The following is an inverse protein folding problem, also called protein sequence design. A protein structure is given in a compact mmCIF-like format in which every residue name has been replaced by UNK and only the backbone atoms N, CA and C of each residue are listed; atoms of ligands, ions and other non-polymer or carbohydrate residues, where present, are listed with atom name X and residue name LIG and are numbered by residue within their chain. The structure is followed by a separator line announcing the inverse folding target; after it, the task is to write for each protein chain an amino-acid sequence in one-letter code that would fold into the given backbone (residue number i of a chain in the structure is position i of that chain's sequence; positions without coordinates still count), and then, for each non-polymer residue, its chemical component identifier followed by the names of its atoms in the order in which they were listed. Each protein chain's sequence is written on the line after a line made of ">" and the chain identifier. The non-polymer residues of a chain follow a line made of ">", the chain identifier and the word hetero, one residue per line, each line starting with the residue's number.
data_IF_866926604453
#
_entry.id   IF_866926604453
#
_cell.length_a   1.000
_cell.length_b   1.000
_cell.length_c   1.000
_cell.angle_alpha   90.00
_cell.angle_beta   90.00
_cell.angle_gamma   90.00
#
_symmetry.space_group_name_H-M   'P 1'
#
loop_
_entity.id
_entity.type
_entity.pdbx_description
1 polymer ?
#
# COMPACT_ATOMS: atom_id res chain seq x y z
N UNK A 1 15.58 7.59 8.86
CA UNK A 1 14.99 6.07 8.57
C UNK A 1 13.60 6.70 8.24
N UNK A 2 12.76 6.08 6.84
CA UNK A 2 11.80 6.04 6.22
C UNK A 2 10.63 5.82 7.22
N UNK A 3 9.26 6.79 7.16
CA UNK A 3 8.07 6.26 7.41
C UNK A 3 7.93 4.96 7.54
N UNK A 4 8.11 4.41 6.43
CA UNK A 4 8.20 2.96 5.64
C UNK A 4 8.38 1.77 6.40
N UNK A 5 9.91 2.24 6.44
CA UNK A 5 10.57 1.34 7.33
C UNK A 5 10.41 1.01 8.67
N UNK A 6 9.88 2.14 8.89
CA UNK A 6 9.52 2.07 11.09
C UNK A 6 8.11 1.09 11.32
N UNK A 7 7.09 1.50 10.16
CA UNK A 7 5.72 0.64 9.87
C UNK A 7 5.79 -0.78 9.43
N UNK A 8 6.98 -1.27 8.46
CA UNK A 8 8.25 -2.46 7.92
C UNK A 8 8.47 -3.11 9.44
N UNK A 9 8.85 -2.86 10.38
CA UNK A 9 9.29 -3.45 11.21
C UNK A 9 8.32 -3.40 12.50
N UNK A 10 7.64 -2.26 12.52
CA UNK A 10 6.40 -2.62 12.97
C UNK A 10 5.97 -4.00 13.30
N UNK A 11 5.37 -4.26 11.37
CA UNK A 11 4.65 -5.29 11.23
C UNK A 11 4.92 -6.25 11.59
N UNK A 12 6.52 -6.46 11.08
CA UNK A 12 7.40 -7.70 11.48
C UNK A 12 7.06 -8.47 13.10
N UNK A 13 7.27 -7.38 13.72
CA UNK A 13 7.02 -7.16 15.59
C UNK A 13 5.76 -8.01 15.77
N UNK A 14 4.83 -6.99 15.25
CA UNK A 14 3.41 -7.90 15.73
C UNK A 14 3.26 -9.36 14.87
N UNK A 15 3.85 -9.51 13.91
CA UNK A 15 3.35 -11.02 13.18
C UNK A 15 4.45 -11.97 14.02
N UNK A 16 5.28 -11.40 14.91
CA UNK A 16 6.69 -12.57 15.39
C UNK A 16 6.19 -12.29 17.23
N UNK A 17 5.76 -11.42 17.96
CA UNK A 17 5.47 -11.43 18.89
C UNK A 17 3.38 -12.10 19.46
N UNK A 18 2.83 -12.09 18.18
CA UNK A 18 1.65 -12.52 18.40
C UNK A 18 0.68 -11.51 18.99
N UNK A 19 1.05 -9.92 18.37
CA UNK A 19 0.49 -8.72 19.10
C UNK A 19 -0.41 -8.44 18.08
N UNK A 20 -1.91 -7.74 18.18
CA UNK A 20 -2.71 -8.00 17.03
C UNK A 20 -2.21 -6.04 16.06
N UNK A 21 -2.09 -5.25 17.12
CA UNK A 21 -2.25 -3.75 15.88
C UNK A 21 -0.35 -3.37 16.63
N UNK A 22 0.20 -2.68 15.56
CA UNK A 22 1.43 -1.56 15.95
C UNK A 22 0.85 0.28 16.21
N UNK A 23 1.17 0.06 17.13
CA UNK A 23 0.54 1.96 16.71
C UNK A 23 1.97 2.56 16.50
N UNK A 24 2.02 3.69 15.45
CA UNK A 24 3.17 4.04 15.14
C UNK A 24 3.23 5.43 16.00
N UNK A 25 1.70 6.31 16.13
CA UNK A 25 2.14 7.85 16.38
C UNK A 25 0.42 7.73 17.13
N UNK A 26 0.89 8.56 18.05
CA UNK A 26 -0.01 9.35 18.91
C UNK A 26 -0.24 10.43 18.59
N UNK A 27 -1.44 11.12 18.51
CA UNK A 27 -1.34 13.12 18.27
C UNK A 27 -2.98 13.28 18.45
N UNK A 28 -2.59 13.78 19.43
CA UNK A 28 -3.99 14.80 19.93
C UNK A 28 -5.29 13.58 20.51
N UNK A 29 -4.71 12.27 21.22
CA UNK A 29 -5.86 11.34 21.58
C UNK A 29 -6.31 10.52 20.38
N UNK A 30 -5.42 10.61 19.05
CA UNK A 30 -6.02 9.95 17.58
C UNK A 30 -4.72 9.19 17.43
N UNK A 31 -5.13 7.57 17.23
CA UNK A 31 -4.23 6.51 17.20
C UNK A 31 -3.66 6.00 15.93
N UNK A 32 -2.69 6.11 15.25
CA UNK A 32 -1.89 6.53 13.66
C UNK A 32 -1.26 4.53 14.10
N UNK A 33 -1.19 3.87 13.00
CA UNK A 33 -0.83 2.41 13.31
C UNK A 33 -1.38 1.24 11.76
N UNK A 34 -1.19 0.36 12.71
CA UNK A 34 -1.18 -1.00 11.53
C UNK A 34 -2.08 -1.86 12.54
N UNK A 35 -3.43 -2.47 11.75
CA UNK A 35 -3.57 -3.94 12.58
C UNK A 35 -3.51 -5.02 11.77
N UNK A 36 -2.45 -6.47 12.29
CA UNK A 36 -2.22 -7.10 11.26
C UNK A 36 -3.44 -7.94 11.20
N UNK A 37 -4.20 -8.28 10.02
CA UNK A 37 -5.14 -9.52 9.53
C UNK A 37 -4.64 -11.00 9.34
N UNK A 38 -4.50 -11.40 10.40
CA UNK A 38 -3.76 -12.88 11.12
C UNK A 38 -4.47 -13.61 10.28
N UNK A 39 -3.97 -15.02 10.49
CA UNK A 39 -4.79 -16.49 9.92
C UNK A 39 -4.90 -16.25 8.54
N UNK A 40 -4.94 -15.27 7.92
CA UNK A 40 -5.24 -15.21 6.68
C UNK A 40 -6.71 -14.78 6.70
N UNK A 41 -7.18 -13.86 7.37
CA UNK A 41 -8.40 -13.19 7.84
C UNK A 41 -8.50 -11.67 6.91
N UNK A 42 -7.76 -11.30 6.44
CA UNK A 42 -8.14 -10.20 5.66
C UNK A 42 -8.15 -10.63 3.88
N UNK A 43 -8.94 -9.40 3.76
CA UNK A 43 -8.98 -8.94 1.98
C UNK A 43 -7.96 -9.47 1.07
N UNK A 44 -7.15 -9.54 1.34
CA UNK A 44 -5.85 -9.79 0.73
C UNK A 44 -5.85 -10.96 0.29
N UNK A 45 -5.70 -12.37 1.49
CA UNK A 45 -5.97 -13.39 1.45
C UNK A 45 -7.02 -14.38 0.57
N UNK A 46 -7.85 -13.65 0.58
CA UNK A 46 -9.10 -14.11 -0.50
C UNK A 46 -8.59 -14.68 -1.66
N UNK A 47 -9.31 -16.06 -2.50
CA UNK A 47 -8.42 -16.36 -3.68
C UNK A 47 -10.09 -16.57 -4.19
N UNK A 48 -10.23 -15.67 -5.77
CA UNK A 48 -11.11 -15.99 -6.23
C UNK A 48 -11.16 -17.44 -7.11
N UNK A 49 -11.83 -17.95 -7.39
CA UNK A 49 -11.67 -19.07 -8.53
C UNK A 49 -10.93 -18.70 -9.86
N UNK A 50 -11.57 -17.61 -9.90
CA UNK A 50 -10.61 -17.16 -11.59
C UNK A 50 -8.86 -16.68 -11.39
N UNK A 51 -8.81 -16.23 -10.16
CA UNK A 51 -7.37 -16.00 -9.91
C UNK A 51 -6.68 -17.17 -9.47
N UNK A 52 -6.69 -18.42 -9.16
CA UNK A 52 -6.53 -19.68 -8.89
C UNK A 52 -5.14 -19.61 -8.91
N UNK A 53 -4.94 -19.87 -10.38
CA UNK A 53 -3.49 -19.91 -11.22
C UNK A 53 -2.42 -19.24 -10.91
N UNK A 54 -3.07 -17.97 -10.19
CA UNK A 54 -1.96 -16.82 -10.39
C UNK A 54 -1.59 -16.77 -8.96
N UNK A 55 -2.77 -17.22 -7.83
CA UNK A 55 -2.63 -17.17 -6.60
C UNK A 55 -1.19 -17.59 -5.97
N UNK A 56 -0.20 -16.81 -5.10
CA UNK A 56 1.04 -17.47 -4.09
C UNK A 56 0.76 -18.26 -3.43
N UNK A 57 1.28 -18.76 -2.31
CA UNK A 57 1.02 -19.74 -1.21
C UNK A 57 1.12 -19.07 -0.26
N UNK A 58 1.37 -18.31 0.04
CA UNK A 58 1.22 -16.99 0.86
C UNK A 58 0.50 -15.55 0.84
N UNK A 59 -0.16 -15.59 -0.20
CA UNK A 59 -0.91 -14.29 -0.41
C UNK A 59 -1.36 -13.82 0.99
N UNK A 60 -1.53 -12.73 1.18
CA UNK A 60 -2.18 -12.12 2.36
C UNK A 60 -1.59 -12.30 3.39
N UNK A 61 -0.78 -13.18 3.68
CA UNK A 61 -0.38 -13.09 4.89
C UNK A 61 0.31 -12.15 6.06
N UNK A 62 0.72 -11.02 5.32
CA UNK A 62 1.24 -9.80 5.37
C UNK A 62 -0.31 -8.88 5.63
N UNK A 63 -1.46 -8.98 4.94
CA UNK A 63 -2.24 -8.16 5.11
C UNK A 63 -2.71 -7.47 6.32
N UNK A 64 -2.86 -6.18 6.31
CA UNK A 64 -2.87 -5.19 7.48
C UNK A 64 -3.99 -4.45 7.08
N UNK A 65 -4.65 -3.53 8.15
CA UNK A 65 -5.96 -2.46 8.11
C UNK A 65 -5.22 -1.52 8.65
N UNK A 66 -5.27 -0.07 7.84
CA UNK A 66 -4.78 0.71 8.73
C UNK A 66 -5.46 1.47 9.46
N UNK A 67 -5.01 1.80 10.61
CA UNK A 67 -5.58 2.40 11.88
C UNK A 67 -5.10 3.92 11.54
N UNK A 68 -5.91 4.97 11.28
CA UNK A 68 -6.02 6.13 11.10
C UNK A 68 -7.08 7.34 11.80
N UNK A 69 -6.72 7.11 13.06
CA UNK A 69 -7.56 7.91 14.37
C UNK A 69 -8.85 7.68 14.04
N UNK A 70 -9.45 8.92 14.11
CA UNK A 70 -11.06 8.80 13.84
C UNK A 70 -11.80 8.60 12.76
N UNK A 71 -10.98 8.35 11.80
CA UNK A 71 -11.41 8.14 10.65
C UNK A 71 -11.90 6.86 10.15
N UNK A 72 -12.63 6.49 10.92
CA UNK A 72 -13.16 4.76 10.76
C UNK A 72 -13.81 4.86 9.36
N UNK A 73 -12.91 3.85 8.28
CA UNK A 73 -12.93 3.78 7.11
C UNK A 73 -12.96 5.26 5.99
N UNK A 74 -11.88 5.52 5.89
CA UNK A 74 -11.02 6.40 4.33
C UNK A 74 -11.26 5.84 3.19
N UNK A 75 -12.00 5.86 2.22
CA UNK A 75 -11.95 6.32 0.80
C UNK A 75 -11.00 6.41 0.26
N UNK A 76 -9.86 5.83 -0.83
CA UNK A 76 -9.36 7.00 -1.51
C UNK A 76 -9.61 8.14 -2.31
N UNK A 77 -11.42 7.93 -2.38
CA UNK A 77 -12.24 9.39 -2.66
C UNK A 77 -12.14 10.44 -1.65
N UNK A 78 -12.34 10.43 -0.68
CA UNK A 78 -12.50 10.81 0.60
C UNK A 78 -11.25 11.14 1.12
N UNK A 79 -10.14 10.39 1.01
CA UNK A 79 -8.71 10.75 0.90
C UNK A 79 -8.22 12.04 -0.44
N UNK A 80 -8.69 11.75 -1.29
CA UNK A 80 -7.78 12.72 -2.39
C UNK A 80 -9.02 13.63 -2.14
N UNK A 81 -10.08 14.11 -2.20
CA UNK A 81 -10.88 15.51 -1.50
C UNK A 81 -9.86 16.11 -0.40
N UNK A 82 -9.69 15.16 0.84
CA UNK A 82 -8.74 16.15 1.77
C UNK A 82 -7.27 16.53 1.35
N UNK A 83 -6.58 15.65 0.52
CA UNK A 83 -5.37 16.04 -0.27
C UNK A 83 -5.41 17.04 -0.77
N UNK A 84 -6.60 17.23 -1.68
CA UNK A 84 -6.66 18.10 -2.86
C UNK A 84 -7.36 19.86 -2.13
N UNK A 85 -8.05 19.86 -1.15
CA UNK A 85 -8.39 20.81 -0.30
C UNK A 85 -7.55 21.14 1.09
N UNK A 86 -6.31 20.78 1.35
CA UNK A 86 -5.92 20.62 2.69
C UNK A 86 -4.69 20.88 2.74
N UNK A 87 -3.87 19.86 1.83
CA UNK A 87 -2.41 19.75 1.22
C UNK A 87 -1.67 20.53 0.19
N UNK A 88 -0.90 20.40 -0.38
CA UNK A 88 0.00 20.57 -1.55
C UNK A 88 0.79 19.32 -2.40
N UNK A 89 0.91 19.52 -3.46
CA UNK A 89 1.43 18.27 -4.19
C UNK A 89 3.01 18.21 -3.88
N UNK A 90 3.62 18.91 -3.33
CA UNK A 90 4.95 18.72 -2.63
C UNK A 90 4.46 17.99 -1.52
N UNK A 91 4.07 18.52 -0.47
CA UNK A 91 3.80 17.43 0.96
C UNK A 91 3.14 16.24 0.90
N UNK A 92 2.32 15.80 -0.60
CA UNK A 92 2.00 14.32 -0.78
C UNK A 92 3.65 14.17 -1.25
N UNK A 93 4.34 14.47 -1.76
CA UNK A 93 5.39 13.80 -3.01
C UNK A 93 6.25 13.47 -1.50
N UNK A 94 6.22 14.54 -0.41
CA UNK A 94 7.55 14.01 0.69
C UNK A 94 6.99 12.97 1.12
N UNK A 95 5.67 12.72 1.49
CA UNK A 95 4.91 11.31 2.30
C UNK A 95 4.96 10.12 1.35
N UNK A 96 5.40 10.25 -0.03
CA UNK A 96 5.70 9.19 -1.19
C UNK A 96 6.95 8.62 -1.31
N UNK A 97 7.85 9.86 -0.97
CA UNK A 97 9.19 9.79 -0.51
C UNK A 97 9.60 8.98 0.82
N UNK A 98 8.80 8.53 1.93
CA UNK A 98 8.57 8.32 2.76
C UNK A 98 9.11 9.68 4.35
N UNK A 99 8.89 10.45 3.53
CA UNK A 99 9.15 11.75 4.67
C UNK A 99 8.02 12.52 5.58
N UNK A 100 7.73 12.92 6.50
CA UNK A 100 6.82 13.47 7.29
C UNK A 100 7.40 15.33 7.24
N UNK A 101 6.92 16.35 6.12
CA UNK A 101 7.00 17.41 6.21
C UNK A 101 6.95 18.09 7.68
N UNK A 102 8.12 18.91 7.71
CA UNK A 102 7.59 19.79 8.98
C UNK A 102 6.81 20.84 9.23
N UNK A 103 6.31 21.61 10.26
CA UNK A 103 5.15 22.59 10.57
C UNK A 103 4.05 22.39 10.28
N UNK A 104 3.55 21.45 9.94
CA UNK A 104 2.49 20.77 9.78
C UNK A 104 1.29 21.05 11.05
N UNK A 105 0.06 22.05 10.18
CA UNK A 105 -1.11 22.00 11.43
C UNK A 105 -1.54 20.86 11.27
N UNK A 106 -2.08 20.03 12.76
CA UNK A 106 -2.74 18.84 12.93
C UNK A 106 -3.73 18.23 11.88
N UNK A 107 -4.55 19.14 11.47
CA UNK A 107 -4.92 18.46 10.13
C UNK A 107 -4.42 17.96 8.90
N UNK A 108 -3.92 19.19 8.58
CA UNK A 108 -2.57 18.40 7.37
C UNK A 108 -1.95 17.34 8.12
N UNK A 109 -1.45 17.13 8.96
CA UNK A 109 -0.83 16.07 9.93
C UNK A 109 -1.31 14.78 9.73
N UNK A 110 -2.25 14.72 10.08
CA UNK A 110 -3.52 13.65 9.95
C UNK A 110 -4.02 13.39 8.60
N UNK A 111 -4.19 13.88 7.91
CA UNK A 111 -4.09 13.03 6.30
C UNK A 111 -3.25 12.66 5.59
N UNK A 112 -1.99 13.56 6.06
CA UNK A 112 -0.96 12.99 5.12
C UNK A 112 -0.31 11.62 5.89
N UNK A 113 -0.61 11.53 7.14
CA UNK A 113 -0.28 10.69 7.69
C UNK A 113 -1.29 9.40 7.35
N UNK A 114 -2.02 9.51 7.34
CA UNK A 114 -3.31 8.28 6.29
C UNK A 114 -2.66 8.30 5.46
N UNK A 115 -2.13 8.63 4.67
CA UNK A 115 -2.03 8.85 3.45
C UNK A 115 -0.73 8.19 3.65
N UNK A 116 0.33 8.30 3.97
CA UNK A 116 1.55 7.21 4.46
C UNK A 116 0.86 5.80 4.82
N UNK A 117 -0.16 5.51 5.50
CA UNK A 117 -0.36 4.39 5.93
C UNK A 117 -1.07 3.32 4.82
N UNK A 118 -1.93 4.27 4.01
CA UNK A 118 -2.19 3.62 2.60
C UNK A 118 -1.16 3.44 1.81
N UNK A 119 0.09 3.94 1.31
CA UNK A 119 0.73 4.03 0.46
C UNK A 119 2.01 2.74 1.17
N UNK A 120 1.67 2.60 2.54
CA UNK A 120 2.03 1.41 2.97
C UNK A 120 1.87 0.14 2.35
N UNK A 121 0.42 0.47 3.17
CA UNK A 121 -0.80 -1.19 2.74
C UNK A 121 -0.39 -1.82 1.03
N UNK A 122 -0.24 -0.58 0.07
CA UNK A 122 0.08 -0.85 -1.38
C UNK A 122 1.70 -1.53 -1.07
N UNK A 123 2.63 -1.50 -0.64
CA UNK A 123 3.72 -1.69 -0.53
C UNK A 123 3.53 -3.13 0.44
N UNK A 124 2.96 -3.55 0.86
CA UNK A 124 2.97 -4.73 1.80
C UNK A 124 1.94 -5.63 0.71
N UNK A 125 1.08 -5.31 -0.17
CA UNK A 125 0.31 -6.28 0.20
C UNK A 125 0.22 -6.52 -1.61
N UNK A 126 0.69 -6.31 -2.32
CA UNK A 126 1.20 -5.72 -4.05
C UNK A 126 2.54 -5.67 -4.20
N UNK A 127 2.89 -6.58 -5.25
CA UNK A 127 4.42 -7.01 -5.96
C UNK A 127 4.33 -8.41 -6.35
N UNK A 128 6.20 -8.42 -6.06
CA UNK A 128 6.40 -9.57 -6.33
C UNK A 128 6.85 -10.92 -5.82
N UNK A 129 6.15 -10.32 -4.46
CA UNK A 129 6.89 -11.88 -3.26
C UNK A 129 5.50 -12.72 -2.65
N UNK A 130 5.82 -13.94 -2.34
CA UNK A 130 5.04 -14.99 -2.14
C UNK A 130 3.65 -14.37 -1.49
N UNK A 131 3.62 -13.79 -0.60
CA UNK A 131 2.61 -12.97 0.37
C UNK A 131 1.79 -12.02 -0.65
N UNK A 132 2.17 -11.50 -1.51
CA UNK A 132 1.50 -10.37 -2.30
C UNK A 132 0.87 -10.66 -3.40
N UNK A 133 0.12 -9.25 -3.51
CA UNK A 133 -0.84 -10.00 -5.05
C UNK A 133 -0.25 -9.77 -6.52
N UNK A 134 -0.12 -10.34 -7.61
CA UNK A 134 0.06 -9.12 -8.47
C UNK A 134 -0.10 -8.29 -8.66
N UNK A 135 0.72 -7.01 -9.26
CA UNK A 135 0.59 -6.03 -9.58
C UNK A 135 1.39 -5.93 -10.57
N UNK A 136 0.73 -4.52 -11.45
CA UNK A 136 1.76 -3.94 -12.90
C UNK A 136 2.67 -2.90 -12.48
N UNK A 137 2.51 -2.63 -10.87
CA UNK A 137 3.52 -1.73 -10.13
C UNK A 137 4.42 -2.18 -9.55
N UNK A 138 5.16 -3.88 -9.27
CA UNK A 138 5.87 -4.29 -8.61
C UNK A 138 7.34 -4.08 -8.62
N UNK A 139 7.77 -3.62 -7.56
CA UNK A 139 8.88 -3.38 -7.55
C UNK A 139 10.32 -4.12 -8.69
N UNK A 140 11.35 -3.25 -9.19
CA UNK A 140 12.37 -4.08 -9.76
C UNK A 140 13.67 -3.77 -8.78
N UNK A 141 13.70 -5.20 -8.61
CA UNK A 141 14.83 -5.16 -7.34
C UNK A 141 16.68 -4.93 -7.74
N UNK A 142 16.94 -4.89 -9.23
CA UNK A 142 17.69 -4.38 -9.59
C UNK A 142 17.93 -2.54 -9.63
N UNK A 143 16.66 -1.84 -9.23
CA UNK A 143 16.43 -0.95 -9.82
C UNK A 143 15.49 -0.47 -8.88
N UNK A 144 15.80 -0.46 -7.46
CA UNK A 144 14.18 -0.02 -6.29
C UNK A 144 13.48 1.17 -6.70
N UNK A 145 14.16 2.06 -6.90
CA UNK A 145 13.13 3.28 -7.84
C UNK A 145 12.13 3.16 -8.79
N UNK A 146 12.85 2.30 -9.60
CA UNK A 146 11.65 1.88 -10.46
C UNK A 146 10.09 1.06 -10.37
N UNK A 147 9.15 1.97 -10.30
CA UNK A 147 7.87 0.99 -10.48
C UNK A 147 7.52 0.23 -8.62
N UNK A 148 7.05 1.48 -7.92
CA UNK A 148 6.70 0.94 -6.66
C UNK A 148 5.52 0.89 -6.51
N UNK A 149 4.39 -0.25 -5.54
CA UNK A 149 3.45 -0.64 -5.70
C UNK A 149 2.63 1.17 -5.11
N UNK A 150 3.30 1.59 -4.06
CA UNK A 150 2.61 2.93 -3.94
C UNK A 150 2.84 4.09 -5.36
N UNK A 151 3.53 3.96 -6.07
CA UNK A 151 3.65 4.67 -7.35
C UNK A 151 1.66 4.94 -7.90
N UNK A 152 1.16 3.56 -7.85
CA UNK A 152 -0.52 3.73 -8.27
C UNK A 152 -1.46 5.34 -7.52
N UNK A 153 -1.12 5.07 -6.33
CA UNK A 153 -1.54 6.21 -5.53
C UNK A 153 -1.15 7.50 -5.93
N UNK A 154 -0.24 7.71 -6.29
CA UNK A 154 0.87 8.64 -5.93
C UNK A 154 0.44 9.28 -7.07
N UNK A 155 0.44 8.58 -8.38
CA UNK A 155 0.22 9.28 -9.80
C UNK A 155 -1.51 9.67 -9.47
N UNK A 156 -2.77 8.76 -8.94
CA UNK A 156 -3.36 9.40 -9.24
C UNK A 156 -4.09 10.74 -8.13
N UNK A 157 -2.88 10.59 -7.04
CA UNK A 157 -2.84 12.14 -6.44
C UNK A 157 -2.24 13.06 -7.40
N UNK A 158 -1.18 12.56 -7.93
CA UNK A 158 -0.74 13.72 -8.90
C UNK A 158 -1.81 14.51 -9.97
N UNK A 159 -2.37 13.51 -10.75
CA UNK A 159 -3.10 13.54 -11.67
C UNK A 159 -4.22 14.34 -10.64
N UNK A 160 -4.84 13.78 -10.38
CA UNK A 160 -5.97 15.03 -9.35
C UNK A 160 -5.32 16.59 -8.65
N UNK A 161 -4.69 16.48 -8.70
CA UNK A 161 -3.91 18.04 -8.15
C UNK A 161 -3.71 18.96 -9.22
N UNK A 162 -2.99 18.46 -10.58
CA UNK A 162 -2.74 18.74 -11.67
C UNK A 162 -4.32 19.20 -12.49
N UNK A 163 -5.15 18.90 -12.20
CA UNK A 163 -6.79 18.71 -13.29
C UNK A 163 -7.49 19.80 -12.20
N UNK A 164 -7.45 19.66 -11.09
CA UNK A 164 -7.96 20.52 -9.70
C UNK A 164 -9.18 19.52 -9.12
N UNK A 165 -9.51 18.40 -9.85
CA UNK A 165 -11.06 17.61 -9.52
C UNK A 165 -10.80 16.39 -9.25
N UNK A 166 -10.95 15.81 -7.85
CA UNK A 166 -11.31 14.40 -7.56
C UNK A 166 -12.24 13.56 -8.76
N UNK A 167 -12.82 13.81 -9.35
CA UNK A 167 -13.57 12.98 -10.58
C UNK A 167 -12.73 12.81 -11.40
N UNK A 168 -11.67 13.42 -12.33
CA UNK A 168 -10.64 13.49 -12.98
C UNK A 168 -10.37 12.15 -13.32
N UNK A 169 -10.38 11.10 -11.89
CA UNK A 169 -9.50 9.51 -12.05
C UNK A 169 -10.94 8.57 -11.98
N UNK A 170 -12.39 9.13 -12.43
CA UNK A 170 -13.70 8.59 -12.34
C UNK A 170 -13.39 7.43 -13.28
N UNK A 171 -13.19 7.42 -14.76
CA UNK A 171 -12.27 6.59 -15.78
C UNK A 171 -11.81 5.46 -15.12
N UNK A 172 -11.06 5.64 -14.54
CA UNK A 172 -9.98 4.55 -13.85
C UNK A 172 -10.62 3.82 -13.01
N UNK A 173 -11.48 3.86 -12.42
CA UNK A 173 -12.55 3.26 -11.28
C UNK A 173 -13.59 2.07 -12.19
N UNK A 174 -12.88 0.71 -11.42
CA UNK A 174 -13.79 -0.37 -12.11
C UNK A 174 -15.08 -0.31 -11.34
N UNK A 175 -16.07 -1.07 -12.09
CA UNK A 175 -17.41 -1.33 -11.19
C UNK A 175 -17.40 -1.55 -10.30
N UNK A 176 -16.11 -2.10 -9.37
CA UNK A 176 -16.27 -2.23 -7.78
C UNK A 176 -15.45 -0.96 -7.16
N UNK A 177 -15.35 -0.10 -7.98
CA UNK A 177 -15.19 1.26 -7.42
C UNK A 177 -13.04 1.15 -7.14
N UNK A 178 -12.40 0.18 -7.60
CA UNK A 178 -10.75 0.04 -7.29
C UNK A 178 -10.32 1.13 -8.34
N UNK A 179 -9.64 1.40 -8.42
CA UNK A 179 -8.77 2.38 -9.49
C UNK A 179 -7.25 1.02 -10.26
N UNK A 180 -7.44 1.16 -11.35
CA UNK A 180 -6.91 0.71 -12.32
C UNK A 180 -5.98 1.41 -12.75
N UNK A 181 -4.75 1.30 -13.59
CA UNK A 181 -3.89 1.73 -14.16
C UNK A 181 -4.59 2.46 -15.23
N UNK A 182 -3.64 3.53 -16.22
CA UNK A 182 -3.79 4.46 -17.07
C UNK A 182 -3.33 3.05 -18.44
N UNK A 183 -3.96 3.49 -19.64
CA UNK A 183 -3.54 2.50 -20.76
C UNK A 183 -2.07 2.67 -20.73
N UNK A 184 -1.56 1.91 -21.10
CA UNK A 184 -0.17 1.84 -21.37
C UNK A 184 0.27 2.78 -22.52
N UNK A 185 1.71 3.16 -22.52
CA UNK A 185 1.94 4.06 -23.41
C UNK A 185 1.27 5.33 -23.46
N UNK A 186 -0.03 5.84 -22.68
CA UNK A 186 -0.82 7.02 -23.07
C UNK A 186 0.45 7.77 -22.11
N UNK A 187 -0.11 8.91 -22.79
CA UNK A 187 0.07 10.57 -22.42
C UNK A 187 -0.24 10.68 -20.67
N UNK A 188 -1.07 9.81 -20.02
CA UNK A 188 -1.48 10.22 -19.11
C UNK A 188 -0.13 9.29 -18.25
N UNK A 189 -0.33 8.37 -18.75
CA UNK A 189 0.90 7.19 -18.20
C UNK A 189 2.07 7.60 -17.73
N UNK A 190 2.64 8.33 -19.47
CA UNK A 190 3.89 8.71 -19.16
C UNK A 190 3.73 9.96 -18.26
N UNK A 191 2.72 11.06 -18.30
CA UNK A 191 3.03 12.09 -17.31
C UNK A 191 2.55 12.05 -16.01
N UNK A 192 2.20 10.89 -15.49
CA UNK A 192 1.53 10.77 -13.80
C UNK A 192 2.03 9.48 -13.43
N UNK A 193 2.60 8.79 -13.59
CA UNK A 193 3.34 7.68 -13.55
C UNK A 193 4.44 7.07 -13.75
N UNK A 194 4.47 7.80 -14.91
CA UNK A 194 6.39 6.99 -15.45
C UNK A 194 7.60 8.18 -14.96
N UNK A 195 6.74 9.37 -15.12
CA UNK A 195 7.80 10.35 -14.15
C UNK A 195 8.03 10.28 -12.53
N UNK A 196 7.37 9.64 -11.76
CA UNK A 196 8.04 9.17 -10.81
C UNK A 196 8.80 7.97 -10.81
N UNK A 197 8.90 7.23 -11.47
CA UNK A 197 10.14 6.15 -11.92
C UNK A 197 11.28 6.99 -12.11
N UNK A 198 11.78 8.57 -12.42
CA UNK A 198 12.83 8.93 -12.42
C UNK A 198 13.32 9.65 -10.94
N UNK A 199 12.89 9.61 -10.09
CA UNK A 199 12.74 10.05 -8.91
C UNK A 199 13.96 9.19 -7.86
N UNK A 200 14.33 9.17 -7.80
CA UNK A 200 15.58 8.34 -6.98
C UNK A 200 15.89 8.55 -5.40
N UNK A 201 15.29 9.53 -4.79
CA UNK A 201 14.82 9.85 -3.54
C UNK A 201 13.70 8.71 -3.28
N UNK A 202 12.66 7.92 -3.56
CA UNK A 202 11.79 7.48 -3.29
C UNK A 202 12.29 5.83 -3.35
N UNK A 203 12.97 4.70 -2.56
CA UNK A 203 12.79 3.57 -3.15
C UNK A 203 12.00 2.86 -2.97
N UNK A 204 11.45 1.69 -3.57
CA UNK A 204 10.66 0.56 -3.27
C UNK A 204 10.48 0.06 -1.74
N UNK A 205 9.84 -0.52 -0.25
CA UNK A 205 10.16 -0.83 0.59
C UNK A 205 10.46 -2.52 0.67
N UNK A 206 9.91 -3.11 -0.23
CA UNK A 206 10.03 -4.63 -0.46
C UNK A 206 11.45 -4.57 -0.82
N UNK A 207 12.35 -3.74 -0.70
CA UNK A 207 13.97 -4.50 -1.37
C UNK A 207 15.02 -4.64 0.13
N UNK A 208 15.87 -4.86 -0.25
CA UNK A 208 17.07 -5.12 0.17
C UNK A 208 17.23 -5.41 1.93
N UNK A 209 17.66 -5.12 3.04
CA UNK A 209 17.42 -5.75 3.79
C UNK A 209 16.50 -5.68 4.93
N UNK A 210 15.05 -5.18 4.15
CA UNK A 210 13.69 -5.55 4.46
C UNK A 210 13.20 -6.29 4.37
N UNK A 211 13.44 -6.75 2.67
CA UNK A 211 12.87 -7.58 2.32
C UNK A 211 13.09 -9.03 2.95
N UNK A 212 14.43 -8.93 3.33
CA UNK A 212 14.95 -10.29 3.46
C UNK A 212 14.42 -10.50 5.21
N UNK A 213 14.39 -9.67 5.85
CA UNK A 213 13.51 -9.88 7.28
C UNK A 213 12.39 -9.99 6.83
N UNK A 214 11.40 -9.97 5.91
CA UNK A 214 9.99 -10.15 5.69
C UNK A 214 10.12 -11.98 4.75
N UNK A 215 11.06 -12.04 4.01
CA UNK A 215 11.31 -13.78 3.84
C UNK A 215 11.90 -14.39 4.74
N UNK A 216 12.91 -14.28 5.52
CA UNK A 216 12.98 -15.03 6.80
C UNK A 216 11.80 -15.13 7.66
N UNK A 217 10.71 -14.20 7.99
CA UNK A 217 9.70 -14.98 8.65
C UNK A 217 8.93 -15.70 8.14
N UNK A 218 7.92 -15.71 6.78
CA UNK A 218 7.84 -16.09 6.01
C UNK A 218 7.71 -17.60 5.15
N UNK A 219 9.15 -17.51 5.34
CA UNK A 219 8.99 -19.38 4.64
C UNK A 219 8.68 -20.26 6.30
N UNK A 220 8.88 -20.03 7.06
CA UNK A 220 8.15 -20.85 7.82
C UNK A 220 6.71 -20.89 8.60
N UNK A 221 6.13 -19.78 8.23
CA UNK A 221 4.31 -19.39 7.64
C UNK A 221 4.10 -20.86 7.27
N UNK A 222 2.46 -21.05 7.87
CA UNK A 222 1.75 -22.49 6.75
C UNK A 222 1.30 -21.87 5.19
N UNK A 223 0.74 -22.35 4.63
CA UNK A 223 0.07 -21.80 3.24
C UNK A 223 -1.50 -21.33 3.42
N UNK A 224 -1.77 -20.46 2.79
CA UNK A 224 -2.76 -19.89 2.35
C UNK A 224 -3.70 -20.81 2.50
N UNK A 225 -4.69 -20.83 3.91
CA UNK A 225 -5.93 -21.79 4.01
C UNK A 225 -6.49 -21.73 2.88
N UNK A 226 -7.12 -20.11 2.22
CA UNK A 226 -8.08 -20.52 1.51
C UNK A 226 -7.73 -21.19 -0.25
N UNK A 227 -6.25 -20.63 -0.44
CA UNK A 227 -5.98 -22.06 -1.61
C UNK A 227 -5.91 -23.05 -1.36
N UNK A 228 -5.23 -23.61 -0.09
CA UNK A 228 -5.36 -24.94 0.93
C UNK A 228 -6.88 -25.80 -0.04
N UNK A 229 -7.84 -25.08 0.73
CA UNK A 229 -9.29 -25.18 0.67
C UNK A 229 -9.64 -25.79 -0.49
N UNK A 230 -9.47 -24.49 -1.73
CA UNK A 230 -9.56 -24.98 -3.29
C UNK A 230 -9.00 -26.23 -3.66
N UNK A 231 -7.59 -26.55 -3.84
CA UNK A 231 -7.36 -27.43 -4.05
C UNK A 231 -7.89 -29.00 -3.54
N UNK A 232 -8.46 -29.12 -2.29
CA UNK A 232 -9.08 -30.06 -1.54
C UNK A 232 -10.14 -30.66 -2.17
N UNK A 233 -11.35 -28.88 -2.68
CA UNK A 233 -12.21 -29.18 -3.52
C UNK A 233 -11.98 -30.00 -4.78
N UNK A 234 -11.28 -29.26 -5.42
CA UNK A 234 -10.85 -30.05 -7.01
C UNK A 234 -10.34 -31.22 -7.23
N UNK A 235 -9.79 -32.10 -5.84
CA UNK A 235 -9.79 -33.54 -5.72
C UNK A 235 -10.36 -34.28 -5.31
N UNK A 236 -11.61 -33.71 -5.10
CA UNK A 236 -12.66 -34.58 -5.04
C UNK A 236 -13.63 -34.74 -5.90
#
# INVERSE_FOLDING_TARGET
>A
MSIYTELAQGLLKIASENEKEFIWMEDSGLRFGIEHKKDYLGLMAEIKPEHLKIAKDKQGYFDVLGITGKWVKITHDTLLKQLLSYTTIEECKAIWRGNIPDNLTQTKKHILITLAILMFEQEINFGNEIWQRYSHFSPNIKNPCFRRPRDLLMGYIDMVFCLGKVTSINNFKNKRGHLLPPPKNSDLERRFFTSLQNDETAEALMTGPILESFRGYIENQPINKHKKDYYERLSK
#
